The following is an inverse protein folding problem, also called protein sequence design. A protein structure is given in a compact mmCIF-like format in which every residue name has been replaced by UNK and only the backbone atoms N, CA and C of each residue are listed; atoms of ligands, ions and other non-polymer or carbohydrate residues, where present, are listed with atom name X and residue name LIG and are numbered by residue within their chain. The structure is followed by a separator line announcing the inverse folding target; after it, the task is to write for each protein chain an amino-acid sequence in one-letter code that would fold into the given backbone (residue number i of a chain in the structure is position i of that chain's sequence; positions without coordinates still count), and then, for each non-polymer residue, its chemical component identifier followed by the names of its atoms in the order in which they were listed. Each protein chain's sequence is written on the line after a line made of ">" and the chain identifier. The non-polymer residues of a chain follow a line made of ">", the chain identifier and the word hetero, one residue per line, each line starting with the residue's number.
data_IF_929537192625
#
_entry.id   IF_929537192625
#
_cell.length_a   1.000
_cell.length_b   1.000
_cell.length_c   1.000
_cell.angle_alpha   90.00
_cell.angle_beta   90.00
_cell.angle_gamma   90.00
#
_symmetry.space_group_name_H-M   'P 1'
#
loop_
_entity.id
_entity.type
_entity.pdbx_description
1 polymer ?
#
# COMPACT_ATOMS: atom_id res chain seq x y z
N UNK A 1 21.91 -17.46 3.67
CA UNK A 1 20.58 -17.41 4.01
C UNK A 1 19.88 -16.24 3.69
N UNK A 2 18.85 -16.00 3.15
CA UNK A 2 17.99 -15.74 2.84
C UNK A 2 17.44 -14.26 4.22
N UNK A 3 17.59 -14.02 3.78
CA UNK A 3 16.93 -12.16 4.91
C UNK A 3 15.97 -11.35 4.17
N UNK A 4 14.50 -11.65 4.58
CA UNK A 4 13.44 -11.11 4.19
C UNK A 4 13.88 -9.54 4.37
N UNK A 5 13.15 -8.61 3.92
CA UNK A 5 12.95 -7.12 4.71
C UNK A 5 11.72 -7.06 4.35
N UNK A 6 10.90 -7.60 5.49
CA UNK A 6 9.88 -7.44 5.73
C UNK A 6 9.45 -5.81 5.31
N UNK A 7 7.89 -5.90 4.91
CA UNK A 7 7.29 -4.82 4.83
C UNK A 7 5.59 -4.81 5.46
N UNK A 8 5.04 -4.98 4.76
CA UNK A 8 3.92 -5.92 5.03
C UNK A 8 3.64 -6.68 5.81
N UNK A 9 2.71 -6.82 6.58
CA UNK A 9 2.88 -7.82 7.62
C UNK A 9 0.86 -8.54 7.65
N UNK A 10 0.99 -10.18 7.52
CA UNK A 10 -0.59 -10.44 7.94
C UNK A 10 -0.96 -11.72 9.05
N UNK A 11 -1.44 -11.37 9.78
CA UNK A 11 -1.48 -12.77 10.94
C UNK A 11 -2.54 -13.46 10.18
N UNK A 12 -2.06 -15.11 10.15
CA UNK A 12 -2.98 -15.92 10.17
C UNK A 12 -4.03 -16.88 11.25
N UNK A 13 -4.91 -17.37 11.08
CA UNK A 13 -5.94 -18.07 11.71
C UNK A 13 -5.08 -19.46 12.62
N UNK A 14 -3.49 -19.25 12.52
CA UNK A 14 -3.01 -20.39 13.02
C UNK A 14 -1.34 -19.78 13.85
N UNK A 15 -1.74 -18.89 13.74
CA UNK A 15 -0.72 -17.66 14.34
C UNK A 15 0.79 -17.79 13.95
N UNK A 16 0.54 -18.07 12.39
CA UNK A 16 1.54 -17.92 11.96
C UNK A 16 1.60 -16.53 10.82
N UNK A 17 2.29 -16.08 10.36
CA UNK A 17 2.08 -14.63 9.55
C UNK A 17 2.25 -14.76 8.41
N UNK A 18 2.23 -14.20 7.40
CA UNK A 18 2.45 -13.62 6.20
C UNK A 18 3.39 -12.67 6.47
N UNK A 19 4.65 -12.30 5.25
CA UNK A 19 5.17 -11.07 5.44
C UNK A 19 5.89 -10.41 3.91
N UNK A 20 5.53 -9.82 3.74
CA UNK A 20 6.38 -8.93 2.07
C UNK A 20 7.79 -9.05 2.20
N UNK A 21 8.13 -9.00 1.50
CA UNK A 21 9.81 -9.01 1.31
C UNK A 21 9.52 -7.46 0.04
N UNK A 22 10.40 -6.56 0.53
CA UNK A 22 10.71 -5.51 -0.05
C UNK A 22 11.90 -4.72 -0.39
N UNK A 23 12.48 -6.47 -1.28
CA UNK A 23 13.83 -5.98 -1.87
C UNK A 23 14.47 -5.22 -2.21
N UNK A 24 15.67 -5.02 -3.69
CA UNK A 24 16.07 -4.32 -3.86
C UNK A 24 15.57 -4.39 -5.70
N UNK A 25 15.38 -5.66 -5.75
CA UNK A 25 14.85 -6.19 -7.23
C UNK A 25 13.90 -7.33 -7.53
N UNK A 26 14.17 -8.13 -5.85
CA UNK A 26 13.42 -9.25 -5.74
C UNK A 26 12.20 -8.81 -4.43
N UNK A 27 10.90 -9.90 -4.62
CA UNK A 27 9.94 -9.39 -3.54
C UNK A 27 9.14 -10.57 -3.52
N UNK A 28 8.00 -10.97 -3.41
CA UNK A 28 7.08 -12.21 -2.98
C UNK A 28 6.66 -11.83 -1.48
N UNK A 29 5.77 -12.62 -0.89
CA UNK A 29 5.32 -13.10 0.54
C UNK A 29 6.12 -14.30 1.08
N UNK A 30 6.29 -14.16 2.09
CA UNK A 30 7.10 -15.43 2.68
C UNK A 30 6.00 -15.61 4.22
N UNK A 31 5.85 -17.02 4.64
CA UNK A 31 5.13 -17.53 5.60
C UNK A 31 6.33 -17.95 6.61
N UNK A 32 5.88 -17.06 7.65
CA UNK A 32 6.61 -17.50 9.13
C UNK A 32 5.28 -18.07 9.83
N UNK A 33 6.15 -19.78 10.35
CA UNK A 33 5.54 -20.49 11.29
C UNK A 33 5.62 -20.33 12.77
N UNK A 34 4.73 -20.05 13.78
CA UNK A 34 4.82 -20.33 15.44
C UNK A 34 6.30 -20.26 15.56
N UNK A 35 6.97 -21.62 15.46
CA UNK A 35 8.29 -22.01 15.65
C UNK A 35 9.08 -21.61 15.07
N UNK A 36 9.02 -20.42 14.27
CA UNK A 36 9.83 -19.50 13.54
C UNK A 36 10.80 -20.01 12.10
N UNK A 37 9.89 -21.27 11.55
CA UNK A 37 10.27 -21.45 9.83
C UNK A 37 10.28 -20.46 9.16
N UNK A 38 10.75 -19.81 8.27
CA UNK A 38 10.38 -19.07 7.37
C UNK A 38 10.53 -19.98 5.89
N UNK A 39 9.33 -19.90 5.26
CA UNK A 39 9.04 -20.36 3.78
C UNK A 39 8.42 -19.45 2.74
N UNK A 40 9.06 -19.80 1.51
CA UNK A 40 8.22 -18.81 0.21
C UNK A 40 6.54 -19.32 0.44
N UNK A 41 5.80 -17.94 0.25
CA UNK A 41 4.18 -18.60 0.12
C UNK A 41 4.16 -17.76 -1.36
N UNK A 42 4.28 -17.09 -1.89
CA UNK A 42 4.10 -16.57 -2.96
C UNK A 42 5.36 -15.30 -3.62
N UNK A 43 6.21 -16.21 -4.50
CA UNK A 43 7.26 -15.46 -5.19
C UNK A 43 6.99 -15.42 -6.61
N UNK A 44 5.90 -15.97 -7.37
CA UNK A 44 5.47 -16.19 -8.86
C UNK A 44 4.13 -15.93 -9.07
N UNK A 45 3.73 -14.56 -9.91
CA UNK A 45 2.41 -14.43 -10.22
C UNK A 45 2.18 -14.88 -11.85
N UNK A 46 1.87 -15.18 -12.61
CA UNK A 46 1.40 -15.30 -14.01
C UNK A 46 2.78 -15.80 -14.65
N UNK A 47 3.10 -16.52 -14.12
CA UNK A 47 4.82 -16.91 -14.92
C UNK A 47 5.92 -15.88 -14.66
N UNK A 48 5.64 -14.56 -13.83
CA UNK A 48 6.74 -13.80 -13.90
C UNK A 48 7.15 -13.35 -11.87
N UNK A 49 8.28 -13.71 -11.73
CA UNK A 49 9.02 -13.13 -10.49
C UNK A 49 8.25 -12.10 -10.35
N UNK A 50 7.90 -12.35 -8.44
CA UNK A 50 7.42 -10.82 -8.19
C UNK A 50 8.51 -10.31 -7.53
N UNK A 51 8.03 -9.09 -8.30
CA UNK A 51 8.82 -7.86 -7.98
C UNK A 51 8.89 -7.72 -6.36
N UNK A 52 9.48 -6.20 -6.04
CA UNK A 52 9.06 -5.95 -4.65
C UNK A 52 8.31 -6.06 -3.86
N UNK A 53 7.52 -6.45 -3.37
CA UNK A 53 6.42 -6.51 -2.86
C UNK A 53 6.25 -5.20 -1.46
N UNK A 54 4.52 -4.87 -1.67
CA UNK A 54 4.82 -4.06 -0.84
C UNK A 54 4.16 -3.97 0.52
N UNK A 55 2.83 -4.58 0.21
CA UNK A 55 1.68 -4.91 1.20
C UNK A 55 0.85 -6.58 1.33
N UNK A 56 0.81 -6.79 2.32
CA UNK A 56 0.07 -8.28 2.52
C UNK A 56 -1.42 -8.01 3.42
N UNK A 57 -2.93 -8.29 2.95
CA UNK A 57 -3.70 -8.26 3.69
C UNK A 57 -4.36 -9.62 3.78
N UNK A 58 -5.27 -10.62 4.77
CA UNK A 58 -5.76 -11.54 4.83
C UNK A 58 -6.99 -10.81 5.25
N UNK A 59 -8.38 -11.67 4.10
CA UNK A 59 -9.88 -10.76 4.39
C UNK A 59 -10.61 -11.69 5.39
N UNK A 60 -11.80 -11.03 5.25
CA UNK A 60 -12.59 -12.32 6.69
C UNK A 60 -12.90 -13.26 5.81
N UNK A 61 -12.58 -13.54 4.64
CA UNK A 61 -12.85 -14.73 3.78
C UNK A 61 -11.86 -15.41 3.88
N UNK A 62 -10.90 -15.14 4.21
CA UNK A 62 -9.38 -16.48 4.30
C UNK A 62 -8.98 -15.68 3.18
N UNK A 63 -9.21 -15.08 1.92
CA UNK A 63 -8.56 -14.92 0.41
C UNK A 63 -7.32 -13.58 1.27
N UNK A 64 -5.60 -13.49 0.24
CA UNK A 64 -5.01 -12.94 0.59
C UNK A 64 -4.70 -12.18 -0.36
N UNK A 65 -4.64 -10.79 -0.61
CA UNK A 65 -4.36 -9.50 -1.05
C UNK A 65 -2.96 -9.24 -1.15
N UNK A 66 -2.55 -8.96 -2.20
CA UNK A 66 -1.13 -8.47 -1.82
C UNK A 66 -0.93 -7.56 -3.37
N UNK A 67 0.03 -6.18 -2.33
CA UNK A 67 0.56 -5.41 -3.50
C UNK A 67 1.89 -5.38 -3.97
N UNK A 68 2.32 -4.68 -5.48
CA UNK A 68 3.49 -4.09 -6.21
C UNK A 68 3.14 -2.98 -6.11
N UNK A 69 3.86 -2.25 -5.56
CA UNK A 69 3.91 -0.59 -6.01
C UNK A 69 4.03 -0.01 -7.68
N UNK A 70 4.90 -0.90 -7.70
CA UNK A 70 5.53 -0.46 -9.41
C UNK A 70 6.59 -1.86 -10.00
N UNK A 71 6.79 -2.18 -11.21
CA UNK A 71 7.82 -3.15 -11.96
C UNK A 71 9.11 -1.94 -12.17
N UNK A 72 9.09 -0.90 -12.11
CA UNK A 72 10.22 -0.44 -11.97
C UNK A 72 11.61 -0.78 -10.91
N UNK A 73 12.56 -0.95 -11.38
CA UNK A 73 13.55 -0.96 -10.97
C UNK A 73 15.02 -0.04 -11.36
N UNK A 74 15.45 0.55 -10.72
CA UNK A 74 14.74 0.39 -8.62
C UNK A 74 13.46 1.06 -8.57
N UNK A 75 12.72 0.62 -8.08
CA UNK A 75 11.72 1.16 -7.26
C UNK A 75 11.35 2.14 -7.13
N UNK A 76 12.50 3.21 -6.86
CA UNK A 76 12.43 4.56 -6.88
C UNK A 76 12.16 5.81 -8.38
N UNK A 77 12.29 4.83 -9.49
CA UNK A 77 12.02 5.53 -10.67
C UNK A 77 10.29 6.00 -11.06
N UNK A 78 9.70 5.02 -10.06
CA UNK A 78 8.16 5.25 -9.59
C UNK A 78 7.62 5.68 -8.90
N UNK A 79 8.63 6.84 -8.75
CA UNK A 79 7.87 8.26 -7.25
C UNK A 79 7.32 9.20 -8.03
N UNK A 80 6.43 9.10 -9.07
CA UNK A 80 6.29 9.80 -10.22
C UNK A 80 4.44 9.89 -10.46
N UNK A 81 3.83 10.95 -10.43
CA UNK A 81 2.48 11.02 -10.70
C UNK A 81 1.91 10.48 -11.76
N UNK A 82 3.15 9.95 -13.15
CA UNK A 82 2.82 9.04 -14.05
C UNK A 82 2.64 7.64 -13.87
N UNK A 83 3.59 7.56 -13.37
CA UNK A 83 3.58 5.94 -12.47
C UNK A 83 2.13 5.19 -12.43
N UNK A 84 1.66 4.29 -13.50
CA UNK A 84 0.28 3.62 -13.22
C UNK A 84 0.87 1.99 -13.94
N UNK A 85 1.62 1.29 -13.38
CA UNK A 85 2.30 -0.22 -13.50
C UNK A 85 2.16 -1.10 -11.76
N UNK A 86 1.91 -0.27 -11.08
CA UNK A 86 1.64 -0.77 -9.99
C UNK A 86 0.19 -1.85 -10.10
N UNK A 87 0.29 -3.17 -9.06
CA UNK A 87 -0.84 -4.23 -9.30
C UNK A 87 -1.23 -4.85 -7.94
N UNK A 88 -2.54 -5.22 -8.19
CA UNK A 88 -2.73 -6.31 -7.13
C UNK A 88 -3.16 -7.09 -7.50
N UNK A 89 -2.56 -8.54 -6.13
CA UNK A 89 -2.90 -9.80 -6.32
C UNK A 89 -3.43 -10.39 -5.52
N UNK A 90 -4.46 -11.30 -6.05
CA UNK A 90 -5.34 -12.07 -5.50
C UNK A 90 -4.45 -13.65 -4.97
N UNK A 91 -5.11 -13.99 -3.88
CA UNK A 91 -4.59 -15.35 -3.42
C UNK A 91 -5.62 -16.15 -3.32
N UNK A 92 -6.32 -17.57 -3.71
CA UNK A 92 -7.22 -17.68 -3.35
C UNK A 92 -8.03 -19.25 -3.59
N UNK A 93 -8.22 -20.12 -3.45
CA UNK A 93 -8.97 -21.82 -3.56
C UNK A 93 -8.77 -21.65 -5.29
N UNK A 94 -8.65 -20.57 -6.23
CA UNK A 94 -8.02 -20.66 -7.49
C UNK A 94 -6.63 -20.99 -7.60
N UNK A 95 -6.08 -20.37 -6.93
CA UNK A 95 -4.88 -19.59 -7.23
C UNK A 95 -4.17 -18.57 -7.19
N UNK A 96 -3.05 -18.05 -7.37
CA UNK A 96 -2.65 -16.93 -7.81
C UNK A 96 -2.86 -16.30 -8.71
N UNK A 97 -3.64 -14.99 -8.83
CA UNK A 97 -3.91 -14.23 -10.00
C UNK A 97 -3.43 -12.82 -10.27
N UNK A 98 -3.18 -11.15 -10.89
CA UNK A 98 -3.50 -10.48 -11.37
C UNK A 98 -5.05 -9.91 -11.26
N UNK A 99 -5.41 -9.48 -10.00
CA UNK A 99 -6.72 -8.44 -10.24
C UNK A 99 -6.99 -7.51 -10.62
N UNK A 100 -6.26 -6.61 -10.49
CA UNK A 100 -5.60 -5.23 -10.77
C UNK A 100 -4.56 -4.41 -11.21
N UNK A 101 -4.54 -3.45 -11.99
CA UNK A 101 -3.19 -3.04 -12.52
C UNK A 101 -2.99 -1.93 -13.40
N UNK A 102 -2.21 -1.12 -13.79
CA UNK A 102 -2.42 0.64 -14.04
C UNK A 102 -2.46 0.75 -12.73
N UNK A 103 -2.09 0.79 -11.27
CA UNK A 103 -2.02 1.83 -9.97
C UNK A 103 -1.10 2.53 -10.26
N UNK A 104 -1.45 3.80 -9.46
CA UNK A 104 -0.34 4.46 -9.12
C UNK A 104 0.84 4.70 -7.93
N UNK A 105 1.51 3.74 -8.50
CA UNK A 105 2.12 3.45 -7.03
C UNK A 105 1.42 2.79 -5.58
N UNK A 106 0.81 1.82 -5.96
CA UNK A 106 0.19 0.41 -5.16
C UNK A 106 0.61 0.38 -3.66
N UNK A 107 0.13 0.46 -2.69
CA UNK A 107 0.64 0.77 -1.50
C UNK A 107 -0.33 -0.21 -0.65
N UNK A 108 -0.22 0.33 0.64
CA UNK A 108 -1.68 -0.61 1.85
C UNK A 108 -3.23 -0.72 0.56
N UNK A 109 -3.55 -2.27 0.96
CA UNK A 109 -4.90 -2.70 0.62
C UNK A 109 -5.50 -3.14 1.76
N UNK A 110 -6.93 -3.00 1.76
CA UNK A 110 -7.82 -3.41 2.58
C UNK A 110 -9.26 -3.89 2.45
N UNK A 111 -9.78 -4.87 2.42
CA UNK A 111 -11.23 -5.22 2.43
C UNK A 111 -11.90 -4.85 3.32
N UNK A 112 -13.12 -3.77 3.23
CA UNK A 112 -14.03 -3.01 4.20
C UNK A 112 -14.58 -4.61 4.82
N UNK A 113 -14.59 -4.41 6.34
CA UNK A 113 -15.00 -5.85 6.75
C UNK A 113 -16.74 -6.18 6.50
N UNK A 114 -17.27 -4.88 6.36
CA UNK A 114 -19.30 -5.35 6.21
C UNK A 114 -19.47 -5.08 4.71
N UNK A 115 -18.78 -3.67 4.14
CA UNK A 115 -19.05 -3.54 2.89
C UNK A 115 -18.65 -4.64 1.55
N UNK A 116 -17.53 -5.29 1.77
CA UNK A 116 -16.35 -6.24 1.16
C UNK A 116 -16.21 -5.48 0.02
N UNK A 117 -15.70 -4.17 0.10
CA UNK A 117 -15.19 -3.93 -0.58
C UNK A 117 -13.69 -3.38 -0.46
N UNK A 118 -12.78 -3.02 -1.80
CA UNK A 118 -11.62 -3.42 -1.51
C UNK A 118 -10.82 -1.72 -1.50
N UNK A 119 -9.91 -1.56 -0.63
CA UNK A 119 -9.89 0.06 -0.50
C UNK A 119 -8.13 -0.24 -0.89
N UNK A 120 -7.42 0.38 -1.68
CA UNK A 120 -5.99 0.83 -2.04
C UNK A 120 -5.18 2.26 -2.05
N UNK A 121 -4.64 2.89 -1.27
CA UNK A 121 -3.54 3.85 -1.18
C UNK A 121 -3.07 3.78 -2.81
N UNK A 122 -2.85 4.70 -3.91
CA UNK A 122 -2.02 4.99 -4.80
C UNK A 122 -1.01 6.19 -4.31
N UNK A 123 -0.10 6.10 -4.05
CA UNK A 123 1.07 6.35 -2.86
C UNK A 123 1.56 8.03 -3.92
N UNK A 124 1.66 7.68 -5.03
CA UNK A 124 2.18 8.65 -6.12
C UNK A 124 1.47 9.41 -7.45
N UNK A 125 0.01 8.78 -7.01
CA UNK A 125 -1.12 9.19 -7.89
C UNK A 125 -1.90 10.07 -6.89
N UNK A 126 -1.05 10.27 -5.58
CA UNK A 126 -1.63 10.61 -4.97
C UNK A 126 -3.17 10.74 -4.27
N UNK A 127 -3.64 9.37 -4.58
CA UNK A 127 -5.35 8.96 -4.06
C UNK A 127 -6.14 7.40 -3.83
N UNK A 128 -6.89 7.86 -3.21
CA UNK A 128 -7.48 6.65 -2.49
C UNK A 128 -8.82 6.02 -3.25
N UNK A 129 -8.14 4.34 -4.08
CA UNK A 129 -9.16 4.29 -4.77
C UNK A 129 -9.76 3.15 -4.09
N UNK A 130 -10.90 2.58 -4.84
CA UNK A 130 -12.11 1.37 -4.05
C UNK A 130 -12.36 0.84 -5.52
N UNK A 131 -12.25 -0.48 -4.74
CA UNK A 131 -12.96 -1.43 -6.15
C UNK A 131 -14.05 -2.31 -5.42
N UNK A 132 -15.04 -2.41 -6.01
CA UNK A 132 -16.45 -3.59 -5.81
C UNK A 132 -15.18 -5.22 -5.71
N UNK A 133 -15.54 -5.70 -4.77
CA UNK A 133 -15.05 -7.95 -5.16
C UNK A 133 -16.35 -8.39 -5.48
N UNK A 134 -16.19 -8.96 -6.51
CA UNK A 134 -17.02 -10.17 -6.77
C UNK A 134 -17.01 -11.30 -5.67
N UNK A 135 -17.59 -12.12 -6.11
CA UNK A 135 -17.79 -13.46 -5.45
C UNK A 135 -16.58 -14.61 -6.10
N UNK A 136 -16.17 -14.41 -7.27
CA UNK A 136 -14.77 -14.45 -7.59
C UNK A 136 -13.67 -13.75 -7.21
N UNK A 137 -13.93 -12.79 -6.40
CA UNK A 137 -12.67 -12.39 -6.19
C UNK A 137 -11.83 -11.19 -7.36
N UNK A 138 -12.83 -11.00 -8.28
CA UNK A 138 -12.22 -10.09 -9.27
C UNK A 138 -12.36 -8.38 -8.97
N UNK A 139 -11.75 -7.74 -8.91
CA UNK A 139 -11.99 -6.28 -9.02
C UNK A 139 -12.87 -5.53 -10.12
N UNK A 140 -13.65 -4.69 -9.60
CA UNK A 140 -14.31 -4.25 -10.54
C UNK A 140 -15.28 -2.75 -10.44
N UNK A 141 -15.26 -2.22 -10.82
CA UNK A 141 -16.14 -0.54 -10.69
C UNK A 141 -14.94 0.45 -10.10
N UNK A 142 -13.74 0.09 -10.46
CA UNK A 142 -12.53 1.03 -9.80
C UNK A 142 -13.37 2.60 -9.66
N UNK A 143 -13.17 3.16 -8.56
CA UNK A 143 -13.32 4.34 -8.10
C UNK A 143 -12.58 4.96 -7.35
N UNK A 144 -12.26 6.12 -7.67
CA UNK A 144 -11.52 7.16 -7.50
C UNK A 144 -12.64 7.70 -5.68
N UNK A 145 -12.48 7.28 -4.95
CA UNK A 145 -12.96 8.33 -3.49
C UNK A 145 -12.41 9.32 -3.45
N UNK A 146 -10.83 10.10 -3.45
CA UNK A 146 -10.27 11.30 -2.91
C UNK A 146 -9.71 11.10 -3.41
N UNK A 147 -9.04 12.57 -3.84
CA UNK A 147 -7.70 12.88 -4.34
C UNK A 147 -6.81 13.75 -3.34
N UNK A 148 -5.44 13.62 -3.54
CA UNK A 148 -4.08 14.07 -1.86
C UNK A 148 -4.11 15.44 -2.43
N UNK A 149 -3.73 16.34 -2.02
CA UNK A 149 -3.10 17.63 -2.07
C UNK A 149 -1.14 17.66 -2.03
N UNK A 150 -0.87 18.65 -1.95
CA UNK A 150 0.36 18.63 -1.73
C UNK A 150 0.87 18.43 -0.88
N UNK A 151 1.58 17.63 -0.66
CA UNK A 151 2.60 16.96 0.70
C UNK A 151 1.63 16.11 1.07
N UNK A 152 1.20 15.76 0.84
CA UNK A 152 -0.04 14.38 1.01
C UNK A 152 0.23 12.99 -0.07
N UNK A 153 1.09 11.74 0.39
CA UNK A 153 1.71 10.73 0.06
C UNK A 153 0.79 9.84 0.92
N UNK A 154 -0.55 8.93 0.66
CA UNK A 154 -1.34 8.13 1.47
C UNK A 154 -0.11 6.61 1.21
N UNK A 155 -0.27 5.97 2.56
CA UNK A 155 0.92 4.87 2.97
C UNK A 155 -0.64 4.03 3.16
N UNK A 156 -0.13 3.98 5.12
CA UNK A 156 -1.08 3.35 5.52
C UNK A 156 -2.86 3.68 5.47
N UNK A 157 -3.57 2.73 5.32
CA UNK A 157 -4.77 2.74 5.64
C UNK A 157 -5.62 1.55 6.90
N UNK A 158 -6.73 2.13 7.07
CA UNK A 158 -7.03 1.34 8.43
C UNK A 158 -8.95 2.34 8.14
N UNK A 159 -9.99 1.20 8.89
CA UNK A 159 -11.37 1.62 9.09
C UNK A 159 -12.02 2.08 10.41
N UNK A 160 -13.08 3.10 10.57
CA UNK A 160 -13.52 3.15 11.80
C UNK A 160 -14.79 2.46 11.58
N UNK A 161 -15.60 2.63 13.23
CA UNK A 161 -16.72 2.23 12.95
C UNK A 161 -18.00 3.12 12.17
N UNK A 162 -17.55 4.11 11.44
CA UNK A 162 -18.79 4.68 10.53
C UNK A 162 -18.37 4.38 9.37
N UNK A 163 -17.74 3.93 8.92
CA UNK A 163 -16.79 3.63 7.73
C UNK A 163 -15.88 4.66 6.95
N UNK A 164 -15.33 5.24 7.85
CA UNK A 164 -14.54 6.14 7.46
C UNK A 164 -12.80 5.81 7.29
N UNK A 165 -12.98 5.75 6.65
CA UNK A 165 -11.16 5.79 6.22
C UNK A 165 -9.57 6.59 6.70
N UNK A 166 -9.21 5.58 7.76
CA UNK A 166 -7.93 6.27 7.93
C UNK A 166 -6.84 6.42 7.68
N UNK A 167 -6.38 7.15 7.14
CA UNK A 167 -4.56 7.28 5.87
C UNK A 167 -4.00 7.85 6.79
N UNK A 168 -2.66 7.26 6.77
CA UNK A 168 -1.04 8.28 6.93
C UNK A 168 -0.60 8.69 6.16
N UNK A 169 -0.25 10.13 5.93
CA UNK A 169 0.48 10.43 4.50
C UNK A 169 1.98 10.47 5.59
N UNK A 170 2.80 10.24 4.28
CA UNK A 170 4.45 10.29 4.36
C UNK A 170 4.50 11.71 4.09
N UNK A 171 5.59 12.06 4.39
CA UNK A 171 6.08 13.15 4.36
C UNK A 171 5.86 14.26 4.89
N UNK A 172 4.08 14.96 4.90
CA UNK A 172 3.66 15.49 6.03
C UNK A 172 3.25 15.05 7.51
N UNK A 173 3.48 14.05 7.47
CA UNK A 173 3.03 13.36 8.79
C UNK A 173 1.66 14.00 9.21
N UNK A 174 0.89 13.11 8.44
CA UNK A 174 -0.70 13.69 8.79
C UNK A 174 -1.24 12.21 8.72
N UNK A 175 -2.12 12.47 9.29
CA UNK A 175 -3.16 11.21 9.79
C UNK A 175 -4.45 12.13 9.45
N UNK A 176 -5.01 10.99 8.13
CA UNK A 176 -6.13 12.10 7.57
C UNK A 176 -7.83 11.21 7.35
N UNK A 177 -8.62 11.78 7.65
CA UNK A 177 -9.92 10.82 8.14
C UNK A 177 -10.60 10.87 6.65
N UNK A 178 -11.02 9.90 6.00
CA UNK A 178 -11.75 10.05 4.27
C UNK A 178 -13.38 9.76 4.96
N UNK A 179 -14.58 10.14 4.47
CA UNK A 179 -15.87 10.17 4.82
C UNK A 179 -16.26 9.52 3.24
N UNK A 180 -17.16 8.39 4.12
CA UNK A 180 -17.88 7.80 3.05
C UNK A 180 -17.78 8.35 1.03
N UNK A 181 -18.42 9.96 2.07
CA UNK A 181 -18.63 11.25 0.54
C UNK A 181 -17.75 11.43 -0.09
N UNK A 182 -16.49 10.85 0.26
CA UNK A 182 -14.74 11.64 0.08
C UNK A 182 -14.48 12.82 0.47
N UNK A 183 -14.91 13.47 1.71
CA UNK A 183 -14.96 14.92 2.20
C UNK A 183 -13.57 14.28 3.33
N UNK A 184 -12.81 15.35 3.78
CA UNK A 184 -11.34 14.51 4.23
C UNK A 184 -11.62 15.94 5.70
N UNK A 185 -10.99 15.20 6.28
CA UNK A 185 -10.59 15.66 7.94
C UNK A 185 -9.09 15.52 8.18
N UNK A 186 -8.08 16.50 8.22
CA UNK A 186 -7.14 16.28 8.99
C UNK A 186 -7.43 15.84 10.81
N UNK A 187 -6.91 14.97 11.22
CA UNK A 187 -6.98 14.64 12.38
C UNK A 187 -5.76 14.55 13.42
N UNK A 188 -4.52 14.50 12.87
CA UNK A 188 -3.02 14.54 13.42
C UNK A 188 -2.37 15.02 12.32
N UNK A 189 -1.59 16.46 12.90
CA UNK A 189 -0.72 17.02 12.01
C UNK A 189 0.50 17.30 12.70
N UNK A 190 1.75 16.98 12.15
CA UNK A 190 2.86 17.25 12.79
C UNK A 190 4.26 17.66 11.54
N UNK A 191 3.91 18.33 10.23
CA UNK A 191 4.32 18.96 8.83
C UNK A 191 5.70 19.66 8.98
N UNK A 192 6.68 19.43 8.46
CA UNK A 192 7.59 20.76 8.49
C UNK A 192 7.23 21.03 7.31
N UNK A 193 6.64 22.58 6.69
CA UNK A 193 6.70 23.28 5.46
C UNK A 193 7.71 23.66 4.54
N UNK A 194 9.06 23.43 5.05
CA UNK A 194 10.29 23.68 4.36
C UNK A 194 10.28 22.25 3.42
N UNK A 195 10.09 21.11 4.30
CA UNK A 195 10.18 20.00 3.89
C UNK A 195 9.86 19.29 2.65
N UNK A 196 7.77 20.16 2.97
CA UNK A 196 6.82 19.40 2.24
C UNK A 196 6.72 20.62 0.77
N UNK A 197 7.60 21.43 1.06
CA UNK A 197 7.84 22.49 -0.46
C UNK A 197 8.92 22.32 -1.17
N UNK A 198 9.45 21.67 -0.41
CA UNK A 198 11.01 20.77 -0.99
C UNK A 198 11.04 19.81 -1.89
N UNK A 199 9.85 18.82 -1.28
CA UNK A 199 9.41 17.69 -1.56
C UNK A 199 8.41 17.80 -2.89
N UNK A 200 7.56 19.10 -2.52
CA UNK A 200 6.76 19.19 -3.85
C UNK A 200 7.55 19.27 -4.96
N UNK A 201 8.52 20.25 -4.84
CA UNK A 201 9.06 20.90 -5.82
C UNK A 201 9.69 19.57 -6.59
N UNK A 202 10.15 18.67 -6.23
CA UNK A 202 10.68 17.15 -6.89
C UNK A 202 9.64 16.97 -7.47
N UNK A 203 8.54 16.54 -6.78
CA UNK A 203 7.64 15.71 -7.29
C UNK A 203 7.13 16.10 -8.48
N UNK A 204 6.69 17.45 -8.77
CA UNK A 204 6.67 18.53 -9.75
C UNK A 204 7.75 18.20 -11.16
N UNK A 205 9.10 18.40 -10.54
CA UNK A 205 10.03 17.98 -12.01
C UNK A 205 10.14 16.59 -12.00
N UNK A 206 9.71 15.45 -11.73
CA UNK A 206 9.90 14.29 -12.04
C UNK A 206 10.87 13.93 -11.19
N UNK A 207 11.32 14.85 -9.91
CA UNK A 207 12.88 14.60 -9.50
C UNK A 207 12.97 14.14 -7.77
N UNK A 208 11.40 13.15 -7.46
CA UNK A 208 11.46 12.81 -6.00
C UNK A 208 12.40 11.31 -5.88
N UNK A 209 12.97 11.45 -4.97
CA UNK A 209 13.62 10.09 -4.80
C UNK A 209 13.69 10.07 -3.21
N UNK A 210 14.73 9.25 -2.61
CA UNK A 210 14.22 8.09 -1.36
C UNK A 210 14.69 9.76 -0.14
N UNK A 211 15.68 10.54 -0.47
CA UNK A 211 15.76 11.65 0.49
C UNK A 211 14.87 12.53 0.90
N UNK A 212 13.88 12.59 -0.07
CA UNK A 212 12.80 13.56 0.01
C UNK A 212 12.06 12.55 1.09
N UNK A 213 11.69 11.08 1.28
CA UNK A 213 10.91 10.38 1.92
C UNK A 213 11.75 10.30 3.15
N UNK A 214 12.53 9.86 3.11
CA UNK A 214 13.58 9.45 4.53
C UNK A 214 14.07 10.32 5.40
N UNK A 215 13.65 11.79 4.92
CA UNK A 215 14.16 13.02 5.97
C UNK A 215 12.72 13.55 6.14
N UNK A 216 11.27 13.07 5.81
CA UNK A 216 10.23 13.39 6.26
C UNK A 216 10.56 13.52 8.28
N UNK A 217 10.82 14.58 8.56
CA UNK A 217 10.39 14.58 10.01
C UNK A 217 9.90 15.95 10.73
N UNK A 218 8.62 15.73 11.14
CA UNK A 218 7.85 16.49 12.03
C UNK A 218 8.63 16.71 13.52
N UNK A 219 8.16 17.31 14.55
CA UNK A 219 8.53 17.74 15.83
C UNK A 219 8.51 16.50 16.73
N UNK A 220 7.51 15.78 16.70
CA UNK A 220 7.21 14.53 17.19
C UNK A 220 7.13 13.49 16.42
N UNK A 221 6.49 13.04 15.11
CA UNK A 221 6.18 12.38 14.32
C UNK A 221 7.32 12.17 13.59
N UNK A 222 7.66 10.99 13.00
CA UNK A 222 8.67 10.71 11.77
C UNK A 222 8.48 9.70 11.10
N UNK A 223 7.74 10.55 10.00
CA UNK A 223 7.36 9.73 8.92
C UNK A 223 6.33 8.26 9.21
N UNK A 224 5.57 8.68 9.58
CA UNK A 224 4.29 8.04 9.95
C UNK A 224 3.98 7.26 8.29
N UNK A 225 3.71 5.53 8.48
CA UNK A 225 3.65 5.24 7.71
C UNK A 225 2.33 3.92 7.57
N UNK A 226 1.99 3.70 8.89
CA UNK A 226 1.05 2.89 9.25
C UNK A 226 0.22 3.19 10.24
N UNK A 227 -1.06 2.74 10.17
CA UNK A 227 -1.93 2.50 11.65
C UNK A 227 -1.91 1.67 12.40
#
# INVERSE_FOLDING_TARGET
>A
DFRPRPNGIAILPDGGWLLTHLGDTEGGVFRLTPDGELTPFLTRVDGLDMPPTNYVHVDGQGRIWVTVSTRLQPRDLGYRSRCSDGFIVLVDDAGARIVADGLGYTNECLVHPETGQLYVNETFARRLTRFDVTVDGDLVRKTIITEFGEGEYPDGLTFDSEHGVWITSIVSNRVIRVARDGSREIIVEDSDPDHIAWTEAAYLADQLGRQHLDKAAGKKLKNISSL
#
